data_IF_125955970600
#
_entry.id   IF_125955970600
#
_cell.length_a   1.000
_cell.length_b   1.000
_cell.length_c   1.000
_cell.angle_alpha   90.00
_cell.angle_beta   90.00
_cell.angle_gamma   90.00
#
_symmetry.space_group_name_H-M   'P 1'
#
loop_
_entity.id
_entity.type
_entity.pdbx_description
1 polymer ?
#
# COMPACT_ATOMS: atom_id res chain seq x y z
N UNK A 1 -10.87 -15.18 11.57
CA UNK A 1 -9.86 -15.34 10.50
C UNK A 1 -8.92 -16.41 11.45
N UNK A 2 -7.95 -16.92 10.63
CA UNK A 2 -7.25 -17.36 10.73
C UNK A 2 -5.40 -16.97 10.46
N UNK A 3 -4.05 -17.58 10.57
CA UNK A 3 -2.81 -16.46 10.28
C UNK A 3 -1.69 -17.21 10.08
N UNK A 4 -1.01 -17.56 8.95
CA UNK A 4 0.26 -18.43 8.87
C UNK A 4 1.37 -17.54 9.12
N UNK A 5 2.48 -17.02 9.77
CA UNK A 5 3.61 -16.61 9.83
C UNK A 5 4.91 -17.31 8.86
N UNK A 6 5.71 -16.61 7.95
CA UNK A 6 6.63 -17.28 7.23
C UNK A 6 7.75 -16.39 7.76
N UNK A 7 8.94 -16.55 8.05
CA UNK A 7 9.86 -15.76 8.36
C UNK A 7 11.48 -16.17 7.57
N UNK A 8 11.98 -14.75 7.55
CA UNK A 8 13.17 -14.86 6.23
C UNK A 8 14.10 -15.12 7.11
N UNK A 9 15.51 -16.23 6.89
CA UNK A 9 16.57 -16.55 7.56
C UNK A 9 17.09 -15.17 8.68
N UNK A 10 17.24 -14.50 8.03
CA UNK A 10 17.47 -12.96 8.38
C UNK A 10 16.94 -12.25 9.74
N UNK A 11 15.84 -13.21 9.76
CA UNK A 11 14.75 -12.39 10.40
C UNK A 11 14.34 -10.96 10.78
N UNK A 12 14.36 -10.41 9.51
CA UNK A 12 14.52 -9.05 9.23
C UNK A 12 12.83 -8.92 8.58
N UNK A 13 12.76 -9.76 7.78
CA UNK A 13 11.51 -9.74 7.10
C UNK A 13 10.72 -10.69 7.71
N UNK A 14 9.32 -10.55 7.89
CA UNK A 14 7.79 -11.54 8.67
C UNK A 14 6.82 -11.75 6.99
N UNK A 15 6.50 -12.45 6.32
CA UNK A 15 5.33 -12.66 6.22
C UNK A 15 4.55 -13.08 6.71
N UNK A 16 3.10 -12.81 6.54
CA UNK A 16 1.78 -13.03 7.64
C UNK A 16 0.63 -13.60 6.08
N UNK A 17 0.18 -14.40 5.97
CA UNK A 17 -1.14 -14.90 5.11
C UNK A 17 -2.13 -15.31 6.11
N UNK A 18 -2.96 -14.26 5.72
CA UNK A 18 -4.56 -13.86 6.67
C UNK A 18 -5.32 -14.72 5.94
N UNK A 19 -6.32 -15.65 6.24
CA UNK A 19 -7.27 -16.36 5.72
C UNK A 19 -8.92 -16.30 6.59
N UNK A 20 -10.04 -15.82 5.70
CA UNK A 20 -11.15 -15.21 6.52
C UNK A 20 -11.84 -16.94 5.52
N UNK A 21 -12.17 -18.26 5.91
CA UNK A 21 -12.17 -18.84 5.64
C UNK A 21 -13.89 -18.92 5.40
N UNK A 22 -14.71 -18.34 6.10
CA UNK A 22 -15.94 -18.51 5.93
C UNK A 22 -16.31 -17.40 4.55
N UNK A 23 -15.82 -16.36 4.44
CA UNK A 23 -15.73 -14.80 3.42
C UNK A 23 -15.26 -15.31 2.67
N UNK A 24 -14.65 -16.51 2.20
CA UNK A 24 -13.09 -16.98 1.22
C UNK A 24 -12.53 -15.76 1.10
N UNK A 25 -11.58 -14.97 1.77
CA UNK A 25 -10.59 -14.18 1.50
C UNK A 25 -9.55 -14.83 1.80
N UNK A 26 -8.09 -14.69 1.38
CA UNK A 26 -6.73 -14.67 1.11
C UNK A 26 -6.74 -13.12 1.64
N UNK A 27 -5.31 -12.85 2.25
CA UNK A 27 -4.82 -11.44 2.34
C UNK A 27 -3.24 -11.76 2.66
N UNK A 28 -2.37 -11.20 1.54
CA UNK A 28 -0.84 -11.27 2.29
C UNK A 28 -0.51 -9.95 3.30
N UNK A 29 0.24 -9.89 4.25
CA UNK A 29 1.22 -8.88 4.54
C UNK A 29 2.40 -8.60 5.02
N UNK A 30 3.48 -7.72 4.59
CA UNK A 30 5.00 -8.40 5.08
C UNK A 30 5.38 -6.98 5.94
N UNK A 31 5.79 -7.83 7.16
CA UNK A 31 6.82 -6.80 8.11
C UNK A 31 8.08 -6.53 7.96
N UNK A 32 8.65 -5.90 7.54
CA UNK A 32 10.25 -4.89 7.81
C UNK A 32 10.55 -4.62 8.94
N UNK A 33 11.49 -4.94 9.24
CA UNK A 33 12.13 -4.45 10.43
C UNK A 33 14.13 -4.16 10.00
N UNK A 34 13.84 -2.54 10.32
CA UNK A 34 15.30 -1.74 9.62
C UNK A 34 16.12 -1.59 10.69
N UNK A 35 17.02 -2.47 11.29
CA UNK A 35 17.93 -2.23 12.53
C UNK A 35 17.31 -3.05 13.39
N UNK A 36 16.34 -2.25 14.30
CA UNK A 36 14.94 -2.57 15.01
C UNK A 36 13.94 -2.15 15.51
N UNK A 37 12.61 -3.02 15.77
CA UNK A 37 11.36 -2.51 15.47
C UNK A 37 10.90 -0.98 16.17
N UNK A 38 11.83 -0.42 16.74
CA UNK A 38 12.07 0.76 17.56
C UNK A 38 12.53 1.49 16.59
N UNK A 39 13.54 1.71 15.91
CA UNK A 39 14.19 2.29 15.27
C UNK A 39 13.19 2.51 13.93
N UNK A 40 12.93 1.35 13.00
CA UNK A 40 12.18 1.64 12.20
C UNK A 40 11.09 0.27 11.43
N UNK A 41 9.84 0.43 11.64
CA UNK A 41 8.86 -0.42 11.65
C UNK A 41 8.13 -0.39 10.18
N UNK A 42 7.82 -1.15 9.07
CA UNK A 42 7.08 -1.45 7.96
C UNK A 42 6.40 -2.10 7.81
N UNK A 43 5.32 -1.87 7.76
CA UNK A 43 3.91 -2.81 7.50
C UNK A 43 2.96 -2.49 6.33
N UNK A 44 3.32 -3.45 4.91
CA UNK A 44 2.92 -3.13 4.25
C UNK A 44 1.56 -4.21 3.78
N UNK A 45 0.16 -3.98 3.96
CA UNK A 45 -1.24 -4.37 4.29
C UNK A 45 -1.46 -4.94 3.09
N UNK A 46 -2.81 -5.99 2.40
CA UNK A 46 -3.72 -5.91 1.44
C UNK A 46 -5.05 -5.22 1.92
N UNK A 47 -5.52 -4.52 0.75
CA UNK A 47 -6.86 -3.85 0.78
C UNK A 47 -7.87 -4.92 -0.22
N UNK A 48 -7.28 -5.89 -1.09
CA UNK A 48 -8.26 -6.78 -1.64
C UNK A 48 -8.30 -7.71 -1.33
N UNK A 49 -8.78 -8.75 -1.69
CA UNK A 49 -8.30 -10.39 -1.24
C UNK A 49 -8.06 -10.87 -3.09
N UNK A 50 -6.87 -10.55 -3.55
CA UNK A 50 -6.67 -10.62 -5.20
C UNK A 50 -6.08 -9.24 -5.45
N UNK A 51 -6.43 -9.31 -6.79
CA UNK A 51 -6.61 -7.77 -7.45
C UNK A 51 -6.53 -7.84 -9.14
N UNK A 52 -7.74 -6.80 -9.30
CA UNK A 52 -8.36 -6.98 -10.44
C UNK A 52 -7.37 -5.71 -11.53
N UNK A 53 -6.20 -5.27 -11.37
CA UNK A 53 -5.24 -4.14 -11.95
C UNK A 53 -4.67 -5.46 -12.91
N UNK A 54 -4.09 -6.55 -12.10
CA UNK A 54 -3.37 -7.77 -13.68
C UNK A 54 -1.98 -7.28 -13.63
N UNK A 55 -1.08 -6.32 -12.80
CA UNK A 55 0.05 -5.99 -13.45
C UNK A 55 0.98 -7.10 -13.57
N UNK A 56 1.35 -7.21 -14.57
CA UNK A 56 2.75 -8.17 -15.28
C UNK A 56 3.70 -8.54 -14.22
N UNK A 57 3.95 -7.68 -13.34
CA UNK A 57 5.50 -7.70 -12.40
C UNK A 57 4.54 -8.16 -10.73
N UNK A 58 3.34 -8.01 -10.73
CA UNK A 58 2.84 -8.19 -9.89
C UNK A 58 2.49 -10.00 -9.56
N UNK A 59 3.01 -10.92 -8.32
CA UNK A 59 3.17 -12.05 -7.94
C UNK A 59 1.39 -12.16 -7.80
N UNK A 60 0.38 -11.10 -7.63
CA UNK A 60 -0.96 -11.34 -7.18
C UNK A 60 -1.47 -12.17 -8.34
N UNK A 61 -1.11 -11.98 -9.52
CA UNK A 61 -2.02 -11.77 -11.09
C UNK A 61 -3.15 -11.05 -11.66
N UNK A 62 -3.46 -11.74 -11.86
CA UNK A 62 -5.41 -11.42 -12.45
C UNK A 62 -6.12 -12.17 -11.20
N UNK A 63 -6.01 -12.78 -9.99
CA UNK A 63 -6.85 -13.14 -9.53
C UNK A 63 -7.29 -12.63 -8.66
N UNK A 64 -8.59 -12.10 -8.67
CA UNK A 64 -9.30 -11.51 -7.61
C UNK A 64 -10.80 -12.11 -7.38
N UNK A 65 -10.34 -11.80 -5.76
CA UNK A 65 -11.97 -12.65 -5.31
C UNK A 65 -13.22 -11.45 -4.54
N UNK A 66 -12.41 -10.59 -4.28
CA UNK A 66 -13.06 -9.47 -3.39
C UNK A 66 -12.44 -8.40 -2.69
N UNK A 67 -12.90 -7.37 -2.51
CA UNK A 67 -12.47 -6.27 -1.47
C UNK A 67 -12.72 -6.85 -0.25
N UNK A 68 -11.78 -6.00 0.66
CA UNK A 68 -11.52 -6.76 2.36
C UNK A 68 -12.38 -4.98 2.62
N UNK A 69 -13.20 -6.01 4.07
CA UNK A 69 -13.55 -4.87 4.53
C UNK A 69 -12.46 -3.83 5.76
N UNK A 70 -13.15 -2.94 6.04
CA UNK A 70 -12.18 -2.01 6.96
C UNK A 70 -11.61 -2.41 7.82
N UNK A 71 -12.85 -3.42 8.40
CA UNK A 71 -12.15 -4.29 10.29
C UNK A 71 -10.80 -4.81 9.17
N UNK A 72 -11.02 -5.95 8.16
CA UNK A 72 -10.11 -6.80 7.84
C UNK A 72 -8.98 -6.77 7.22
N UNK A 73 -8.32 -4.91 6.74
CA UNK A 73 -7.55 -4.28 6.51
C UNK A 73 -6.77 -4.06 7.89
N UNK A 74 -7.83 -3.49 8.85
CA UNK A 74 -7.19 -3.40 10.33
C UNK A 74 -6.80 -4.17 10.66
N UNK A 75 -7.34 -5.03 10.92
CA UNK A 75 -6.98 -6.54 11.20
C UNK A 75 -5.56 -7.39 11.14
N UNK A 76 -5.26 -6.91 9.67
CA UNK A 76 -3.82 -7.19 9.53
C UNK A 76 -2.63 -6.65 10.33
N UNK A 77 -3.24 -5.13 10.03
CA UNK A 77 -1.85 -3.90 11.14
C UNK A 77 -1.97 -4.73 12.51
N UNK A 78 -3.33 -4.78 13.27
CA UNK A 78 -3.41 -5.30 14.39
C UNK A 78 -2.61 -6.28 14.86
N UNK A 79 -2.85 -7.81 14.74
CA UNK A 79 -2.22 -9.16 14.55
C UNK A 79 -0.77 -8.78 14.37
N UNK A 80 -0.04 -7.96 13.50
CA UNK A 80 1.24 -7.89 13.19
C UNK A 80 2.10 -7.28 14.30
N UNK A 81 1.66 -5.94 14.80
CA UNK A 81 2.06 -5.32 15.95
C UNK A 81 1.58 -6.08 17.07
N UNK A 82 0.83 -7.33 17.33
CA UNK A 82 0.90 -8.04 18.40
C UNK A 82 2.34 -9.16 18.91
N UNK A 83 2.71 -9.05 17.34
CA UNK A 83 3.93 -9.75 17.08
C UNK A 83 5.35 -9.97 17.39
N UNK A 84 5.44 -8.10 17.34
CA UNK A 84 5.96 -7.56 18.00
C UNK A 84 7.14 -6.62 19.26
N UNK A 85 8.06 -7.21 19.82
CA UNK A 85 8.45 -6.44 21.02
C UNK A 85 9.26 -5.05 20.97
N UNK A 86 7.77 -4.45 20.77
CA UNK A 86 8.45 -2.71 20.58
C UNK A 86 6.75 -2.30 20.78
N UNK A 87 6.48 -1.37 21.84
CA UNK A 87 5.28 -0.51 22.15
C UNK A 87 5.41 0.26 20.58
N UNK A 88 4.37 0.46 19.95
CA UNK A 88 3.69 1.20 18.67
C UNK A 88 4.14 2.42 18.78
N UNK A 89 4.39 3.18 20.04
CA UNK A 89 4.31 4.88 20.06
C UNK A 89 5.87 5.23 20.53
N UNK A 90 7.06 4.07 20.28
CA UNK A 90 8.52 4.20 20.35
C UNK A 90 9.34 3.64 19.36
N UNK A 91 7.85 3.20 18.27
CA UNK A 91 9.03 3.23 16.83
C UNK A 91 9.32 4.67 16.48
N UNK A 92 10.38 4.92 16.17
CA UNK A 92 11.07 6.63 15.65
C UNK A 92 10.43 6.45 14.46
N UNK A 93 10.00 5.56 13.37
CA UNK A 93 9.48 5.43 11.74
C UNK A 93 8.98 4.38 11.63
N UNK A 94 7.51 4.11 12.36
CA UNK A 94 6.81 3.77 11.71
C UNK A 94 5.71 4.00 10.47
N UNK A 95 5.59 2.91 9.71
CA UNK A 95 5.28 3.62 8.22
C UNK A 95 3.96 1.89 7.88
N UNK A 96 2.70 2.17 7.97
CA UNK A 96 2.10 1.23 7.27
C UNK A 96 1.55 1.66 5.90
N UNK A 97 1.89 0.83 4.99
CA UNK A 97 1.58 0.84 3.50
C UNK A 97 0.60 0.23 3.19
N UNK A 98 -0.57 0.71 2.16
CA UNK A 98 -1.38 -0.43 1.20
C UNK A 98 -0.63 -0.19 0.03
N UNK A 99 0.15 -1.59 0.10
CA UNK A 99 0.69 -1.42 -0.91
C UNK A 99 1.00 -3.22 -1.22
N UNK A 100 0.20 -3.90 -0.46
CA UNK A 100 0.35 -5.74 -0.86
C UNK A 100 -0.44 -6.17 -1.96
N UNK A 101 -1.67 -6.88 -1.54
CA UNK A 101 -2.78 -7.32 -2.54
C UNK A 101 -3.64 -6.18 -2.89
N UNK A 102 -4.15 -5.81 -3.90
CA UNK A 102 -5.38 -5.45 -4.49
C UNK A 102 -4.52 -3.48 -4.74
N UNK A 103 -5.65 -2.83 -5.25
CA UNK A 103 -5.38 -1.62 -5.78
C UNK A 103 -6.68 -0.44 -4.41
N UNK A 104 -5.93 0.59 -3.96
CA UNK A 104 -6.47 1.06 -2.85
C UNK A 104 -7.68 1.67 -3.18
N UNK A 105 -7.60 2.43 -4.60
CA UNK A 105 -8.68 3.55 -5.44
C UNK A 105 -9.85 2.57 -5.64
N UNK A 106 -9.68 0.90 -5.73
CA UNK A 106 -11.03 0.35 -5.95
C UNK A 106 -11.63 -0.36 -4.92
N UNK A 107 -10.76 -0.50 -3.70
CA UNK A 107 -11.59 -0.23 -2.42
C UNK A 107 -11.95 0.80 -1.42
N UNK A 108 -11.84 2.07 -1.90
CA UNK A 108 -11.64 3.65 -1.14
C UNK A 108 -12.33 3.61 0.05
N UNK A 109 -13.76 3.22 -0.20
CA UNK A 109 -14.52 3.27 1.21
C UNK A 109 -14.00 2.14 2.63
N UNK A 110 -13.93 1.16 2.46
CA UNK A 110 -13.49 0.31 3.05
C UNK A 110 -11.90 0.84 3.61
N UNK A 111 -11.31 1.28 2.86
CA UNK A 111 -9.95 1.76 2.81
C UNK A 111 -9.88 3.27 4.07
N UNK A 112 -11.02 3.96 3.68
CA UNK A 112 -11.13 5.02 4.71
C UNK A 112 -11.35 4.39 6.03
N UNK A 113 -12.28 3.61 6.15
CA UNK A 113 -12.31 3.51 7.43
C UNK A 113 -11.18 2.63 8.04
N UNK A 114 -10.62 2.13 7.48
CA UNK A 114 -9.52 1.32 8.16
C UNK A 114 -8.31 2.71 8.44
N UNK A 115 -7.60 3.51 7.35
CA UNK A 115 -7.25 4.43 7.66
C UNK A 115 -7.49 5.24 9.15
N UNK A 116 -8.79 5.56 9.05
CA UNK A 116 -9.62 6.12 10.86
C UNK A 116 -9.33 5.41 11.76
N UNK A 117 -9.51 4.14 11.55
CA UNK A 117 -9.19 3.45 12.95
C UNK A 117 -7.41 3.05 13.08
N UNK A 118 -6.99 2.91 12.13
CA UNK A 118 -5.11 2.99 12.30
C UNK A 118 -4.75 4.39 12.78
N UNK A 119 -5.43 4.98 12.08
CA UNK A 119 -4.94 6.73 13.11
C UNK A 119 -5.27 6.78 14.64
N UNK A 120 -6.26 6.55 14.78
CA UNK A 120 -6.69 6.11 16.19
C UNK A 120 -6.05 5.29 17.04
N UNK A 121 -5.37 3.98 16.49
CA UNK A 121 -4.83 3.30 17.51
C UNK A 121 -3.41 3.33 17.40
N UNK A 122 -2.71 4.00 16.36
CA UNK A 122 -1.38 4.10 15.66
C UNK A 122 -0.77 5.58 15.23
N UNK A 123 -1.51 6.81 16.45
CA UNK A 123 -1.38 7.80 15.98
C UNK A 123 0.19 8.35 15.22
N UNK A 124 1.27 8.12 15.69
CA UNK A 124 2.37 8.18 15.02
C UNK A 124 2.74 7.38 13.66
N UNK A 125 1.88 6.61 13.61
CA UNK A 125 2.53 5.50 12.29
C UNK A 125 1.95 7.01 11.12
N UNK A 126 2.96 6.53 9.50
CA UNK A 126 2.55 7.21 8.60
C UNK A 126 1.62 5.99 7.83
N UNK A 127 0.66 6.57 7.07
CA UNK A 127 -0.35 5.50 6.45
C UNK A 127 -0.67 6.06 5.33
N UNK A 128 0.32 5.13 4.06
CA UNK A 128 1.04 5.81 2.99
C UNK A 128 -0.16 4.46 2.10
N UNK A 129 -0.82 5.37 0.80
CA UNK A 129 -1.82 4.75 0.32
C UNK A 129 -0.85 4.83 -1.17
N UNK A 130 -0.57 3.34 -1.50
CA UNK A 130 0.46 3.53 -3.19
C UNK A 130 -0.72 3.08 -3.99
N UNK A 131 -0.89 3.67 -5.23
CA UNK A 131 -1.90 3.47 -6.50
C UNK A 131 -1.25 3.52 -7.66
N UNK A 132 -2.00 2.17 -8.27
CA UNK A 132 -1.80 2.44 -9.71
C UNK A 132 -2.31 3.58 -11.12
N UNK A 133 -2.71 4.55 -10.26
CA UNK A 133 -3.47 5.31 -10.60
C UNK A 133 -5.22 4.87 -11.82
N UNK A 134 -5.76 3.85 -11.00
CA UNK A 134 -7.22 3.78 -12.36
C UNK A 134 -8.01 5.04 -12.34
N UNK A 135 -8.80 5.02 -13.29
CA UNK A 135 -9.49 6.00 -13.57
C UNK A 135 -10.72 6.27 -12.38
N UNK A 136 -10.84 5.70 -11.66
CA UNK A 136 -11.62 6.45 -10.33
C UNK A 136 -11.12 6.71 -9.62
N UNK A 137 -9.97 7.03 -9.47
CA UNK A 137 -8.41 7.86 -8.51
C UNK A 137 -9.97 9.38 -8.67
N UNK A 138 -9.51 9.98 -9.67
CA UNK A 138 -10.38 10.99 -9.66
C UNK A 138 -11.76 11.47 -9.24
N UNK A 139 -12.18 10.47 -9.23
CA UNK A 139 -13.63 10.27 -8.29
C UNK A 139 -13.52 10.64 -7.10
N UNK A 140 -12.59 9.79 -6.09
CA UNK A 140 -12.46 9.69 -5.01
C UNK A 140 -11.43 10.97 -4.41
N UNK A 141 -10.50 11.11 -5.42
CA UNK A 141 -9.50 12.29 -5.03
C UNK A 141 -10.00 13.71 -3.98
N UNK A 142 -11.41 14.20 -4.19
CA UNK A 142 -11.53 15.03 -3.15
C UNK A 142 -11.69 14.63 -2.17
N UNK A 143 -12.47 13.53 -1.70
CA UNK A 143 -12.85 12.95 -0.35
C UNK A 143 -11.51 12.33 -0.08
N UNK A 144 -10.42 12.19 -0.62
CA UNK A 144 -9.26 11.76 -0.70
C UNK A 144 -8.28 12.77 0.18
N UNK A 145 -8.47 13.77 -0.23
CA UNK A 145 -7.55 14.92 -0.01
C UNK A 145 -7.95 15.61 1.18
N UNK A 146 -9.39 15.34 1.49
CA UNK A 146 -9.77 15.94 2.92
C UNK A 146 -9.39 15.31 4.18
N UNK A 147 -9.78 13.64 3.63
CA UNK A 147 -8.94 12.82 4.88
C UNK A 147 -7.55 12.65 5.13
N UNK A 148 -6.75 13.33 3.79
CA UNK A 148 -5.24 13.90 4.39
C UNK A 148 -4.81 15.06 4.90
N UNK A 149 -6.33 16.00 5.15
CA UNK A 149 -6.02 17.06 5.70
C UNK A 149 -6.31 16.61 6.87
N UNK A 150 -7.63 16.26 7.75
CA UNK A 150 -7.91 15.35 8.77
C UNK A 150 -6.74 14.86 9.20
N UNK A 151 -6.23 13.87 8.47
CA UNK A 151 -5.10 13.11 8.86
C UNK A 151 -3.42 13.29 8.49
N UNK A 152 -3.27 14.20 9.12
CA UNK A 152 -1.19 15.14 8.59
C UNK A 152 -0.44 13.24 8.17
N UNK A 153 -0.85 12.30 8.39
CA UNK A 153 -0.04 11.09 8.70
C UNK A 153 -0.57 10.43 6.66
N UNK A 154 -1.76 10.70 6.56
CA UNK A 154 -1.95 10.04 5.29
C UNK A 154 -0.92 10.56 4.53
N UNK A 155 -0.10 9.84 3.36
CA UNK A 155 0.64 9.73 2.20
C UNK A 155 -0.08 9.19 0.89
N UNK A 156 0.32 10.01 -0.13
CA UNK A 156 0.10 9.76 -1.28
C UNK A 156 1.19 9.20 -2.52
N UNK A 157 0.88 7.96 -2.75
CA UNK A 157 2.49 7.16 -3.20
C UNK A 157 1.79 6.62 -4.88
N UNK A 158 2.32 6.77 -6.28
CA UNK A 158 2.29 6.77 -7.09
C UNK A 158 3.19 5.40 -7.84
N UNK A 159 2.48 4.07 -8.18
CA UNK A 159 3.24 3.01 -8.76
C UNK A 159 3.20 3.55 -10.50
N UNK A 160 4.12 3.81 -10.76
CA UNK A 160 4.05 4.86 -12.20
C UNK A 160 5.19 3.50 -12.77
N UNK A 161 6.33 2.59 -12.55
CA UNK A 161 7.55 2.52 -12.95
C UNK A 161 7.50 2.04 -14.37
N UNK A 162 7.34 3.13 -15.20
CA UNK A 162 7.81 3.35 -16.54
C UNK A 162 7.48 4.88 -17.06
N UNK A 163 8.30 5.12 -17.94
CA UNK A 163 8.77 6.79 -18.43
C UNK A 163 7.54 6.75 -19.34
N UNK A 164 7.28 6.58 -20.37
CA UNK A 164 6.17 6.37 -21.25
C UNK A 164 5.28 5.87 -20.86
N UNK A 165 3.72 6.36 -21.65
CA UNK A 165 2.14 5.87 -21.27
C UNK A 165 2.40 4.15 -22.03
N UNK A 166 3.33 4.35 -23.49
CA UNK A 166 2.87 2.61 -23.83
C UNK A 166 4.10 1.71 -23.17
N UNK A 167 4.61 2.01 -22.56
CA UNK A 167 5.74 0.75 -22.04
C UNK A 167 5.04 0.54 -20.77
N UNK A 168 4.19 1.37 -19.97
CA UNK A 168 3.46 1.41 -19.07
C UNK A 168 2.23 0.44 -18.85
N UNK A 169 1.44 0.75 -20.39
CA UNK A 169 0.30 -0.13 -20.96
C UNK A 169 0.64 -1.66 -20.73
N UNK A 170 1.76 -1.85 -21.23
CA UNK A 170 2.44 -3.36 -20.97
C UNK A 170 2.57 -3.74 -19.86
N UNK A 171 2.87 -3.15 -18.60
CA UNK A 171 3.27 -3.57 -17.22
C UNK A 171 1.84 -3.94 -16.57
N UNK A 172 1.40 -2.77 -16.73
CA UNK A 172 -0.10 -2.39 -15.97
C UNK A 172 -1.11 -2.40 -17.03
N UNK A 173 -1.69 -3.58 -17.17
CA UNK A 173 -3.15 -4.14 -18.59
C UNK A 173 -3.96 -3.18 -18.53
N UNK A 174 -4.43 -2.85 -17.40
CA UNK A 174 -5.99 -2.43 -16.61
C UNK A 174 -6.00 -1.11 -17.11
N UNK A 175 -7.15 -0.74 -17.81
CA UNK A 175 -7.14 0.86 -18.04
C UNK A 175 -6.46 2.22 -16.86
N UNK A 176 -5.41 2.69 -16.93
CA UNK A 176 -5.32 3.13 -15.35
C UNK A 176 -4.80 4.76 -16.48
N UNK A 177 -4.70 5.71 -15.26
CA UNK A 177 -4.54 7.39 -15.87
C UNK A 177 -3.29 7.08 -16.77
N UNK A 178 -2.66 8.28 -17.74
CA UNK A 178 -1.65 8.69 -18.42
C UNK A 178 -0.31 9.32 -17.47
N UNK A 179 0.69 9.38 -17.86
CA UNK A 179 2.03 9.73 -16.66
C UNK A 179 1.58 11.30 -16.42
N UNK A 180 0.93 12.01 -17.42
CA UNK A 180 0.23 13.16 -16.88
C UNK A 180 -0.76 13.26 -16.10
N UNK A 181 -1.67 13.26 -16.04
CA UNK A 181 -2.69 12.16 -15.60
C UNK A 181 -2.17 12.21 -14.13
N UNK A 182 -1.35 11.80 -13.98
CA UNK A 182 -0.49 11.03 -12.53
C UNK A 182 -0.32 12.50 -12.30
N UNK A 183 0.62 12.78 -13.21
CA UNK A 183 1.46 13.85 -12.24
C UNK A 183 0.52 15.16 -11.85
N UNK A 184 -0.51 15.17 -12.74
CA UNK A 184 -1.89 16.18 -12.73
C UNK A 184 -2.40 15.90 -11.12
N UNK A 185 -2.74 14.73 -11.10
CA UNK A 185 -3.26 14.07 -9.84
C UNK A 185 -2.75 14.24 -8.99
N UNK A 186 -1.48 14.50 -8.45
CA UNK A 186 -0.02 14.46 -7.40
C UNK A 186 -0.13 16.33 -7.11
N UNK A 187 -0.29 16.90 -8.04
CA UNK A 187 0.39 18.20 -7.88
C UNK A 187 -1.27 19.07 -7.42
N UNK A 188 -2.33 17.91 -8.04
CA UNK A 188 -3.42 18.43 -7.39
C UNK A 188 -3.64 18.55 -6.04
N UNK A 189 -3.36 17.31 -5.32
CA UNK A 189 -3.22 16.63 -4.20
C UNK A 189 -2.37 17.20 -3.22
N UNK A 190 -1.05 17.56 -3.64
CA UNK A 190 0.01 18.37 -2.90
C UNK A 190 -0.63 19.93 -2.75
N UNK A 191 -1.21 20.42 -4.28
CA UNK A 191 -1.91 22.31 -3.62
C UNK A 191 -2.62 22.20 -2.44
N UNK A 192 -3.19 21.04 -2.07
CA UNK A 192 -4.69 21.61 -1.30
C UNK A 192 -4.02 20.72 -0.44
N UNK A 193 -3.23 20.02 -0.06
CA UNK A 193 -2.66 19.10 1.61
C UNK A 193 -1.69 19.97 1.53
N UNK A 194 -0.59 20.56 0.84
CA UNK A 194 0.57 21.15 1.77
C UNK A 194 1.70 20.13 1.64
N UNK A 195 1.62 18.61 1.18
CA UNK A 195 2.91 17.69 1.10
C UNK A 195 3.04 17.15 -0.33
N UNK A 196 3.74 16.65 -0.54
CA UNK A 196 4.50 16.37 -1.67
C UNK A 196 4.19 14.95 -1.76
N UNK A 197 3.66 14.53 -3.13
CA UNK A 197 3.54 12.99 -3.11
C UNK A 197 4.80 12.14 -3.35
N UNK A 198 4.56 11.07 -3.05
CA UNK A 198 5.98 9.85 -3.53
C UNK A 198 5.76 9.38 -5.06
N UNK A 199 6.45 9.07 -5.43
CA UNK A 199 6.44 8.27 -6.88
C UNK A 199 7.03 6.72 -6.77
N UNK A 200 6.78 5.33 -6.88
CA UNK A 200 7.20 4.70 -6.65
C UNK A 200 7.81 3.69 -7.90
N UNK A 201 9.04 3.70 -8.08
CA UNK A 201 9.84 3.02 -9.42
C UNK A 201 9.74 1.49 -9.42
N UNK A 202 9.66 0.66 -9.81
CA UNK A 202 10.14 -1.00 -9.67
C UNK A 202 10.86 -1.13 -11.02
N UNK A 203 12.47 -1.35 -10.90
CA UNK A 203 13.41 -1.65 -12.28
C UNK A 203 13.30 -2.94 -11.97
N UNK A 204 12.20 -3.57 -13.44
CA UNK A 204 12.49 -4.70 -13.76
C UNK A 204 14.06 -5.16 -15.01
N UNK A 205 14.62 -5.67 -14.17
CA UNK A 205 15.88 -5.99 -15.20
C UNK A 205 15.39 -7.99 -15.63
N UNK A 206 15.41 -7.51 -16.83
CA UNK A 206 15.50 -8.71 -17.98
C UNK A 206 16.10 -10.17 -17.81
N UNK A 207 17.14 -9.77 -16.27
CA UNK A 207 18.20 -10.73 -15.87
C UNK A 207 17.35 -11.60 -14.97
N UNK A 208 17.06 -13.01 -14.58
CA UNK A 208 16.20 -13.72 -13.45
C UNK A 208 16.88 -13.38 -12.69
N UNK A 209 16.81 -11.91 -11.67
CA UNK A 209 17.17 -11.87 -10.01
C UNK A 209 16.31 -10.65 -9.59
N UNK A 210 15.79 -10.83 -8.34
CA UNK A 210 15.07 -10.21 -7.57
C UNK A 210 14.82 -8.49 -7.61
N UNK A 211 13.02 -8.58 -7.68
CA UNK A 211 12.56 -7.76 -7.44
C UNK A 211 13.32 -6.39 -6.25
N UNK A 212 14.05 -5.86 -6.84
CA UNK A 212 14.55 -4.72 -5.82
C UNK A 212 12.83 -3.44 -5.39
N UNK A 213 12.56 -3.19 -4.77
CA UNK A 213 11.54 -2.20 -3.84
C UNK A 213 12.40 -1.02 -4.31
N UNK A 214 12.14 -0.41 -5.06
CA UNK A 214 13.20 1.29 -5.19
C UNK A 214 12.51 2.00 -4.12
N UNK A 215 12.84 2.68 -3.62
CA UNK A 215 12.77 3.53 -2.73
C UNK A 215 11.81 4.75 -3.59
N UNK A 216 11.16 5.17 -3.48
CA UNK A 216 10.44 6.39 -3.75
C UNK A 216 10.99 7.17 -3.63
N UNK A 217 11.10 8.55 -5.33
CA UNK A 217 11.99 9.59 -4.89
C UNK A 217 10.12 10.87 -5.14
N UNK A 218 10.73 11.86 -3.93
CA UNK A 218 10.09 12.99 -4.04
C UNK A 218 10.07 13.24 -5.53
N UNK A 219 8.37 14.18 -6.37
CA UNK A 219 8.35 14.45 -6.79
C UNK A 219 8.75 16.06 -7.35
N UNK A 220 10.24 16.82 -7.88
CA UNK A 220 10.44 18.25 -7.78
C UNK A 220 9.65 19.15 -8.13
#
# INVERSE_FOLDING_TARGET
MNYKVFESSDTNVKKFVFEWVDEKAIAEAVLYRYGSYQKRTVICCSVQSGCPVGCRFCGTGKFFIRNLTGREIFEQVNVIMQTIDCSPNDIEKFQIMFMSMGEPFLNYHELKKAIMALHNIYPNAQLLVSTSAPSVLFKYMSDFIELSKDISKVGLQFSVHESTDDDRRKLIPTNTCTLRQISSAGEFWAANVGRKPTTIIVYITTSRERVMIAQGTQID
#
